data_IF_414705972223
#
_entry.id   IF_414705972223
#
_cell.length_a   1.000
_cell.length_b   1.000
_cell.length_c   1.000
_cell.angle_alpha   90.00
_cell.angle_beta   90.00
_cell.angle_gamma   90.00
#
_symmetry.space_group_name_H-M   'P 1'
#
loop_
_entity.id
_entity.type
_entity.pdbx_description
1 polymer ?
#
# COMPACT_ATOMS: atom_id res chain seq x y z
N UNK A 1 -80.50 -22.53 1.96
CA UNK A 1 -80.29 -21.67 1.81
C UNK A 1 -78.82 -20.83 1.97
N UNK A 2 -78.40 -21.69 2.77
CA UNK A 2 -76.86 -21.48 3.64
C UNK A 2 -75.92 -21.73 2.37
N UNK A 3 -76.21 -23.21 2.02
CA UNK A 3 -75.07 -23.71 0.97
C UNK A 3 -74.75 -22.57 -0.59
N UNK A 4 -75.86 -21.82 -0.82
CA UNK A 4 -75.90 -21.14 -2.38
C UNK A 4 -74.55 -19.48 -1.48
N UNK A 5 -74.66 -19.24 -0.47
CA UNK A 5 -73.53 -18.64 -0.02
C UNK A 5 -72.73 -19.04 0.16
N UNK A 6 -72.33 -20.48 0.62
CA UNK A 6 -70.39 -20.40 0.44
C UNK A 6 -70.19 -20.73 -0.75
N UNK A 7 -71.03 -21.23 -1.85
CA UNK A 7 -70.60 -21.60 -3.03
C UNK A 7 -70.74 -20.72 -3.72
N UNK A 8 -71.03 -19.44 -3.80
CA UNK A 8 -70.59 -17.93 -4.29
C UNK A 8 -69.38 -17.24 -3.85
N UNK A 9 -69.25 -16.83 -2.35
CA UNK A 9 -68.19 -16.98 -1.86
C UNK A 9 -66.37 -17.72 -2.18
N UNK A 10 -66.51 -18.71 -2.83
CA UNK A 10 -65.38 -19.36 -3.02
C UNK A 10 -65.31 -19.60 -4.75
N UNK A 11 -66.72 -19.09 -5.06
CA UNK A 11 -66.54 -18.57 -6.64
C UNK A 11 -65.68 -17.60 -6.31
N UNK A 12 -65.73 -16.51 -5.86
CA UNK A 12 -65.53 -14.94 -5.94
C UNK A 12 -63.87 -14.91 -4.97
N UNK A 13 -63.34 -15.80 -4.43
CA UNK A 13 -61.94 -16.06 -4.75
C UNK A 13 -61.14 -16.79 -5.56
N UNK A 14 -62.04 -17.87 -6.16
CA UNK A 14 -61.09 -18.17 -7.25
C UNK A 14 -61.17 -17.33 -8.12
N UNK A 15 -62.42 -16.20 -8.30
CA UNK A 15 -62.02 -15.46 -9.35
C UNK A 15 -61.01 -14.41 -9.38
N UNK A 16 -60.71 -14.03 -8.05
CA UNK A 16 -59.81 -12.88 -7.31
C UNK A 16 -58.28 -13.26 -7.58
N UNK A 17 -58.25 -14.61 -7.13
CA UNK A 17 -57.13 -15.63 -7.30
C UNK A 17 -56.51 -15.66 -9.21
N UNK A 18 -57.68 -15.74 -9.66
CA UNK A 18 -57.78 -15.41 -11.19
C UNK A 18 -57.16 -14.21 -11.97
N UNK A 19 -57.64 -12.90 -11.40
CA UNK A 19 -57.61 -11.98 -11.54
C UNK A 19 -56.13 -11.37 -11.22
N UNK A 20 -55.63 -11.65 -9.98
CA UNK A 20 -54.24 -11.48 -9.75
C UNK A 20 -53.00 -12.45 -10.38
N UNK A 21 -53.22 -13.80 -11.19
CA UNK A 21 -52.58 -14.37 -11.86
C UNK A 21 -52.43 -13.98 -13.08
N UNK A 22 -53.74 -13.53 -13.83
CA UNK A 22 -54.00 -12.70 -15.22
C UNK A 22 -53.62 -11.16 -15.17
N UNK A 23 -52.97 -10.56 -13.68
CA UNK A 23 -52.18 -9.35 -14.13
C UNK A 23 -51.01 -9.49 -13.74
N UNK A 24 -50.52 -10.73 -12.91
CA UNK A 24 -48.77 -10.89 -12.99
C UNK A 24 -48.49 -11.50 -14.08
N UNK A 25 -49.01 -12.14 -15.38
CA UNK A 25 -48.79 -12.63 -16.07
C UNK A 25 -48.80 -11.48 -16.98
N UNK A 26 -49.84 -10.85 -17.16
CA UNK A 26 -49.52 -9.31 -18.21
C UNK A 26 -48.62 -8.64 -17.69
N UNK A 27 -48.19 -8.55 -17.06
CA UNK A 27 -46.77 -7.44 -16.41
C UNK A 27 -45.70 -8.27 -16.84
N UNK A 28 -45.67 -9.45 -16.87
CA UNK A 28 -44.63 -10.18 -17.68
C UNK A 28 -44.45 -10.34 -19.03
N UNK A 29 -45.76 -10.33 -19.81
CA UNK A 29 -45.82 -10.01 -20.78
C UNK A 29 -45.30 -8.72 -21.82
N UNK A 30 -45.80 -7.54 -21.05
CA UNK A 30 -45.64 -6.16 -20.47
C UNK A 30 -43.93 -5.86 -21.05
N UNK A 31 -43.11 -6.41 -19.80
CA UNK A 31 -41.87 -6.57 -20.02
C UNK A 31 -40.99 -7.40 -20.76
N UNK A 32 -41.20 -8.24 -21.60
CA UNK A 32 -40.75 -8.96 -22.63
C UNK A 32 -41.22 -8.13 -23.36
N UNK A 33 -42.27 -7.55 -24.13
CA UNK A 33 -42.59 -6.71 -25.18
C UNK A 33 -42.18 -5.52 -25.26
N UNK A 34 -41.51 -5.01 -24.06
CA UNK A 34 -40.90 -3.47 -23.93
C UNK A 34 -39.37 -4.15 -24.14
N UNK A 35 -38.91 -5.44 -23.38
CA UNK A 35 -37.26 -5.74 -23.80
C UNK A 35 -37.34 -6.04 -25.65
N UNK A 36 -38.40 -6.65 -26.27
CA UNK A 36 -38.11 -7.06 -27.49
C UNK A 36 -37.92 -5.22 -28.95
N UNK A 37 -38.94 -4.47 -27.59
CA UNK A 37 -38.94 -3.57 -28.39
C UNK A 37 -37.55 -2.85 -28.21
N UNK A 38 -36.90 -2.69 -27.59
CA UNK A 38 -35.83 -2.42 -27.27
C UNK A 38 -34.76 -2.89 -28.23
N UNK A 39 -34.59 -4.25 -28.41
CA UNK A 39 -33.68 -4.80 -28.93
C UNK A 39 -34.00 -4.50 -30.50
N UNK A 40 -35.64 -4.24 -30.98
CA UNK A 40 -35.68 -4.32 -32.34
C UNK A 40 -35.36 -2.49 -32.76
N UNK A 41 -35.56 -1.89 -31.85
CA UNK A 41 -35.16 -0.24 -31.43
C UNK A 41 -33.11 -0.09 -31.74
N UNK A 42 -32.96 -1.12 -31.16
CA UNK A 42 -31.19 -0.93 -31.56
C UNK A 42 -30.73 -1.54 -32.76
N UNK A 43 -31.69 -3.00 -33.12
CA UNK A 43 -31.57 -3.25 -34.52
C UNK A 43 -31.46 -2.46 -35.99
N UNK A 44 -32.77 -1.40 -35.95
CA UNK A 44 -33.33 -0.40 -36.64
C UNK A 44 -32.41 0.11 -37.00
N UNK A 45 -31.70 0.86 -35.27
CA UNK A 45 -30.48 1.86 -35.68
C UNK A 45 -29.72 1.28 -35.15
N UNK A 46 -28.80 0.43 -36.14
CA UNK A 46 -27.55 -0.31 -36.29
C UNK A 46 -26.57 -0.35 -37.33
N UNK A 47 -26.17 1.01 -37.26
CA UNK A 47 -24.83 1.35 -38.60
C UNK A 47 -23.97 0.01 -38.93
N UNK A 48 -24.00 -1.15 -38.01
CA UNK A 48 -23.40 -2.13 -38.36
C UNK A 48 -24.26 -3.32 -39.27
N UNK A 49 -25.57 -3.29 -39.19
CA UNK A 49 -26.12 -3.98 -40.27
C UNK A 49 -26.28 -4.07 -41.42
N UNK A 50 -25.98 -2.14 -41.70
CA UNK A 50 -26.28 -1.53 -42.66
C UNK A 50 -24.48 -1.82 -43.60
N UNK A 51 -23.38 -1.83 -42.55
CA UNK A 51 -22.08 -1.75 -42.65
C UNK A 51 -21.84 -3.60 -43.16
N UNK A 52 -22.47 -4.50 -42.54
CA UNK A 52 -22.65 -5.80 -43.36
C UNK A 52 -23.06 -6.26 -44.59
N UNK A 53 -24.02 -5.26 -44.94
CA UNK A 53 -24.92 -5.24 -46.14
C UNK A 53 -23.90 -4.51 -47.33
N UNK A 54 -23.31 -3.73 -47.01
CA UNK A 54 -22.24 -2.83 -48.08
C UNK A 54 -21.02 -3.80 -47.64
N UNK A 55 -20.34 -4.32 -46.63
CA UNK A 55 -19.36 -5.11 -46.98
C UNK A 55 -20.08 -6.83 -47.79
N UNK A 56 -21.03 -7.00 -47.63
CA UNK A 56 -21.98 -8.26 -48.71
C UNK A 56 -21.73 -7.54 -49.96
N UNK A 57 -22.08 -6.57 -49.59
CA UNK A 57 -22.18 -5.77 -51.33
C UNK A 57 -20.63 -5.52 -52.94
N UNK A 58 -19.91 -5.47 -51.51
CA UNK A 58 -18.91 -5.42 -51.75
C UNK A 58 -17.70 -6.52 -52.18
N UNK A 59 -17.86 -7.55 -51.61
CA UNK A 59 -17.89 -8.79 -51.40
C UNK A 59 -18.39 -9.65 -52.66
N UNK A 60 -19.56 -9.16 -52.89
CA UNK A 60 -19.74 -9.59 -54.20
C UNK A 60 -19.58 -8.89 -55.65
N UNK A 61 -19.26 -7.55 -55.57
CA UNK A 61 -18.59 -6.89 -56.75
C UNK A 61 -17.27 -7.35 -57.29
N UNK A 62 -16.38 -7.41 -56.13
CA UNK A 62 -15.04 -7.37 -55.97
C UNK A 62 -14.14 -7.89 -55.07
N UNK A 63 -13.97 -9.61 -54.64
CA UNK A 63 -13.57 -10.02 -53.37
C UNK A 63 -12.03 -10.08 -53.40
N UNK A 64 -11.41 -9.48 -54.31
CA UNK A 64 -10.22 -9.12 -54.29
C UNK A 64 -9.48 -7.58 -53.65
N UNK A 65 -9.95 -6.86 -54.12
CA UNK A 65 -9.69 -5.26 -53.44
C UNK A 65 -10.34 -4.71 -51.88
N UNK A 66 -10.51 -6.44 -50.97
CA UNK A 66 -10.86 -5.92 -49.95
C UNK A 66 -9.80 -6.11 -48.80
N UNK A 67 -8.85 -5.48 -48.23
CA UNK A 67 -8.56 -5.26 -47.12
C UNK A 67 -8.27 -6.61 -45.95
N UNK A 68 -7.41 -7.23 -45.69
CA UNK A 68 -7.29 -8.31 -44.56
C UNK A 68 -8.29 -7.56 -42.91
N UNK A 69 -8.00 -6.36 -43.00
CA UNK A 69 -8.21 -5.53 -41.77
C UNK A 69 -10.32 -5.86 -41.93
N UNK A 70 -10.59 -4.98 -43.01
CA UNK A 70 -11.66 -5.13 -43.08
C UNK A 70 -12.75 -6.50 -43.27
N UNK A 71 -12.39 -7.27 -43.62
CA UNK A 71 -12.53 -8.87 -43.41
C UNK A 71 -12.75 -9.28 -42.00
N UNK A 72 -11.53 -9.22 -41.22
CA UNK A 72 -11.35 -9.38 -39.95
C UNK A 72 -12.87 -8.67 -39.27
N UNK A 73 -13.06 -6.98 -39.28
CA UNK A 73 -13.82 -6.49 -38.40
C UNK A 73 -15.38 -6.71 -39.29
N UNK A 74 -15.84 -7.07 -40.55
CA UNK A 74 -16.88 -7.66 -41.15
C UNK A 74 -17.26 -9.23 -40.22
N UNK A 75 -16.46 -9.71 -39.93
CA UNK A 75 -16.51 -11.12 -39.26
C UNK A 75 -16.41 -10.88 -37.73
N UNK A 76 -16.29 -10.06 -37.13
CA UNK A 76 -16.70 -9.65 -36.02
C UNK A 76 -18.24 -9.16 -35.57
N UNK A 77 -18.05 -8.08 -36.23
CA UNK A 77 -19.72 -7.64 -36.73
C UNK A 77 -20.64 -9.14 -36.88
N UNK A 78 -20.89 -9.92 -37.60
CA UNK A 78 -21.02 -11.33 -38.46
C UNK A 78 -21.47 -11.59 -37.14
N UNK A 79 -20.36 -11.75 -35.84
CA UNK A 79 -20.19 -12.95 -34.73
C UNK A 79 -21.49 -11.96 -33.92
N UNK A 80 -21.39 -10.83 -33.78
CA UNK A 80 -21.84 -10.01 -33.10
C UNK A 80 -23.78 -10.16 -33.57
N UNK A 81 -24.05 -9.79 -34.34
CA UNK A 81 -25.23 -9.95 -35.11
C UNK A 81 -25.64 -11.33 -34.28
N UNK A 82 -24.77 -12.43 -35.09
CA UNK A 82 -25.05 -13.94 -34.64
C UNK A 82 -25.63 -14.48 -33.29
N UNK A 83 -24.93 -13.34 -32.13
CA UNK A 83 -25.44 -13.66 -30.98
C UNK A 83 -26.63 -12.25 -30.13
N UNK A 84 -26.88 -11.69 -30.34
CA UNK A 84 -28.07 -11.07 -30.60
C UNK A 84 -29.14 -11.63 -31.25
N UNK A 85 -29.04 -12.38 -32.49
CA UNK A 85 -30.31 -13.39 -33.19
C UNK A 85 -30.49 -14.39 -32.32
N UNK A 86 -29.29 -15.05 -32.18
CA UNK A 86 -29.11 -15.93 -31.07
C UNK A 86 -30.25 -15.74 -29.56
N UNK A 87 -29.80 -14.53 -28.55
CA UNK A 87 -30.54 -14.18 -27.78
C UNK A 87 -32.04 -13.83 -28.11
N UNK A 88 -32.33 -12.98 -29.27
CA UNK A 88 -34.14 -13.20 -29.73
C UNK A 88 -34.85 -14.07 -30.10
N UNK A 89 -34.12 -15.42 -30.50
CA UNK A 89 -34.74 -16.60 -31.10
C UNK A 89 -35.17 -17.46 -29.10
N UNK A 90 -33.92 -17.18 -28.64
CA UNK A 90 -33.95 -17.98 -27.45
C UNK A 90 -35.44 -17.26 -26.39
N UNK A 91 -35.33 -15.85 -26.21
CA UNK A 91 -37.20 -14.98 -26.07
C UNK A 91 -37.91 -15.34 -26.44
N UNK A 92 -37.91 -14.98 -28.04
CA UNK A 92 -39.09 -15.75 -28.51
C UNK A 92 -39.55 -16.90 -28.49
N UNK A 93 -38.54 -18.13 -28.20
CA UNK A 93 -38.78 -19.38 -27.73
C UNK A 93 -39.40 -19.61 -26.27
N UNK A 94 -39.13 -18.38 -24.89
CA UNK A 94 -39.73 -18.31 -24.01
C UNK A 94 -40.93 -18.03 -24.19
N UNK A 95 -41.11 -16.84 -24.72
CA UNK A 95 -42.61 -16.18 -25.05
C UNK A 95 -43.55 -17.01 -25.71
N UNK A 96 -43.08 -18.13 -26.95
CA UNK A 96 -44.06 -19.08 -27.24
C UNK A 96 -44.34 -19.92 -26.05
N UNK A 97 -43.36 -20.56 -25.38
CA UNK A 97 -43.75 -21.15 -24.14
C UNK A 97 -44.84 -20.97 -23.19
N UNK A 98 -44.65 -19.32 -22.61
CA UNK A 98 -45.77 -18.68 -21.89
C UNK A 98 -46.90 -18.82 -22.57
N UNK A 99 -47.16 -18.20 -23.61
CA UNK A 99 -48.08 -18.23 -24.74
C UNK A 99 -49.08 -19.81 -24.93
N UNK A 100 -47.90 -20.53 -24.84
CA UNK A 100 -48.94 -21.90 -25.12
C UNK A 100 -49.61 -22.64 -23.90
N UNK A 101 -48.36 -22.21 -22.93
CA UNK A 101 -48.81 -22.25 -21.44
C UNK A 101 -50.68 -21.90 -21.10
N UNK A 102 -50.46 -20.52 -21.18
CA UNK A 102 -51.78 -19.93 -21.20
C UNK A 102 -53.11 -20.45 -22.00
N UNK A 103 -52.37 -20.38 -23.19
CA UNK A 103 -53.64 -20.94 -23.85
C UNK A 103 -54.37 -22.42 -23.65
N UNK A 104 -53.35 -23.48 -22.75
CA UNK A 104 -53.63 -24.94 -22.90
C UNK A 104 -54.69 -24.37 -21.28
N UNK A 105 -54.32 -23.65 -20.47
CA UNK A 105 -54.77 -23.07 -19.08
C UNK A 105 -55.92 -22.40 -19.61
N UNK A 106 -56.05 -21.97 -20.10
CA UNK A 106 -57.84 -21.20 -21.08
C UNK A 106 -58.43 -22.67 -21.68
N UNK A 107 -58.02 -23.23 -22.63
CA UNK A 107 -58.83 -24.50 -23.06
C UNK A 107 -59.11 -25.26 -21.93
N UNK A 108 -58.38 -25.34 -21.46
CA UNK A 108 -58.88 -26.62 -19.90
C UNK A 108 -59.86 -25.86 -19.09
N UNK A 109 -59.78 -24.99 -19.02
CA UNK A 109 -60.93 -24.08 -18.21
C UNK A 109 -61.98 -23.34 -19.11
N UNK A 110 -62.05 -23.25 -20.00
CA UNK A 110 -63.21 -23.45 -20.64
C UNK A 110 -63.76 -25.19 -20.94
N UNK A 111 -63.16 -25.80 -21.02
CA UNK A 111 -63.60 -27.38 -21.07
C UNK A 111 -64.44 -27.91 -19.97
N UNK A 112 -63.58 -27.25 -18.83
CA UNK A 112 -64.55 -27.48 -17.01
C UNK A 112 -65.93 -26.45 -17.11
N UNK A 113 -65.82 -25.26 -17.59
CA UNK A 113 -66.91 -24.31 -17.75
C UNK A 113 -67.83 -25.07 -18.47
N UNK A 114 -67.65 -25.24 -19.48
CA UNK A 114 -68.33 -25.69 -20.74
C UNK A 114 -69.37 -27.20 -19.69
N UNK A 115 -68.30 -28.28 -19.53
CA UNK A 115 -69.04 -29.11 -18.84
C UNK A 115 -70.06 -29.11 -17.73
N UNK A 116 -69.90 -27.78 -17.00
CA UNK A 116 -70.20 -27.29 -15.54
C UNK A 116 -71.58 -26.72 -15.86
N UNK A 117 -71.39 -26.44 -17.25
CA UNK A 117 -72.66 -25.77 -17.65
C UNK A 117 -74.16 -26.83 -18.69
N UNK A 118 -72.96 -27.60 -18.94
CA UNK A 118 -73.55 -29.09 -19.41
C UNK A 118 -73.91 -29.29 -18.44
N UNK A 119 -73.76 -29.67 -17.49
CA UNK A 119 -74.01 -30.30 -15.77
C UNK A 119 -75.54 -29.44 -15.47
N UNK A 120 -75.07 -27.99 -15.36
CA UNK A 120 -76.45 -27.01 -15.18
C UNK A 120 -77.62 -27.34 -15.99
N UNK A 121 -77.44 -27.14 -17.03
CA UNK A 121 -78.52 -27.35 -18.04
C UNK A 121 -79.10 -29.08 -18.22
N UNK A 122 -78.35 -30.16 -17.70
CA UNK A 122 -79.01 -31.13 -17.54
C UNK A 122 -79.54 -31.62 -16.25
N UNK A 123 -79.08 -30.60 -15.04
CA UNK A 123 -79.77 -31.23 -13.49
C UNK A 123 -81.05 -30.06 -13.95
N UNK A 124 -81.00 -28.51 -14.11
CA UNK A 124 -82.28 -27.81 -14.27
C UNK A 124 -82.76 -27.33 -15.14
N UNK A 125 -82.66 -28.62 -16.54
CA UNK A 125 -83.44 -27.80 -17.59
C UNK A 125 -83.36 -26.63 -18.50
N UNK A 126 -82.64 -25.94 -17.76
CA UNK A 126 -82.56 -24.55 -18.18
C UNK A 126 -81.82 -24.02 -19.73
N UNK A 127 -83.06 -24.25 -20.56
CA UNK A 127 -82.81 -23.82 -21.90
C UNK A 127 -83.05 -22.14 -22.18
N UNK A 128 -81.74 -21.49 -22.79
CA UNK A 128 -82.12 -19.54 -22.52
C UNK A 128 -83.25 -19.53 -23.19
N UNK A 129 -84.20 -19.78 -23.27
CA UNK A 129 -85.72 -19.04 -23.47
C UNK A 129 -86.36 -17.91 -22.41
N UNK A 130 -85.89 -16.63 -22.90
CA UNK A 130 -86.36 -15.36 -21.71
C UNK A 130 -87.70 -15.71 -21.63
N UNK A 131 -87.67 -15.40 -19.88
CA UNK A 131 -89.38 -15.22 -19.12
C UNK A 131 -89.34 -13.58 -18.61
N UNK A 132 -89.98 -12.90 -19.37
CA UNK A 132 -90.12 -11.24 -18.55
C UNK A 132 -90.12 -11.35 -17.28
N UNK A 133 -89.18 -10.48 -16.97
CA UNK A 133 -88.81 -10.09 -15.83
C UNK A 133 -89.43 -8.80 -15.53
N UNK A 134 -90.07 -8.71 -14.18
CA UNK A 134 -90.61 -7.37 -13.91
C UNK A 134 -90.25 -6.34 -13.55
N UNK A 135 -90.20 -5.42 -15.26
CA UNK A 135 -89.60 -4.10 -15.26
C UNK A 135 -88.95 -3.34 -13.97
N UNK A 136 -90.63 -3.21 -13.29
CA UNK A 136 -90.40 -2.47 -12.10
C UNK A 136 -89.41 -2.54 -10.97
N UNK A 137 -88.95 -3.73 -10.52
CA UNK A 137 -87.92 -4.36 -9.66
C UNK A 137 -86.52 -4.03 -10.31
N UNK A 138 -86.49 -4.23 -11.56
CA UNK A 138 -84.88 -4.16 -12.55
C UNK A 138 -84.98 -2.46 -12.30
N UNK A 139 -85.64 -1.76 -12.28
CA UNK A 139 -85.40 -0.22 -12.22
C UNK A 139 -84.85 0.18 -10.81
N UNK A 140 -85.23 -0.46 -9.88
CA UNK A 140 -84.46 -0.10 -8.44
C UNK A 140 -83.00 -0.81 -8.63
N UNK A 141 -83.37 -2.46 -8.71
CA UNK A 141 -81.68 -2.70 -8.69
C UNK A 141 -81.00 -2.08 -9.95
N UNK A 142 -81.21 -1.44 -11.21
CA UNK A 142 -80.49 -0.60 -11.48
C UNK A 142 -79.90 0.37 -11.03
N UNK A 143 -80.52 0.99 -10.40
CA UNK A 143 -80.36 1.99 -9.69
C UNK A 143 -78.91 1.87 -8.66
N UNK A 144 -79.78 0.98 -7.40
CA UNK A 144 -78.63 0.13 -6.80
C UNK A 144 -77.36 -0.17 -7.29
N UNK A 145 -77.32 -1.24 -8.56
CA UNK A 145 -76.47 -1.25 -9.47
C UNK A 145 -75.50 -0.09 -9.65
N UNK A 146 -76.26 0.80 -10.33
CA UNK A 146 -75.48 2.32 -10.53
C UNK A 146 -74.55 2.71 -9.42
N UNK A 147 -75.56 3.21 -8.29
CA UNK A 147 -74.64 2.95 -6.94
C UNK A 147 -73.36 2.62 -6.75
N UNK A 148 -73.65 1.13 -6.64
CA UNK A 148 -72.74 0.40 -6.16
C UNK A 148 -71.55 0.27 -7.09
N UNK A 149 -71.50 0.85 -8.73
CA UNK A 149 -70.67 0.75 -10.26
C UNK A 149 -70.23 2.06 -9.57
N UNK A 150 -70.86 3.28 -9.04
CA UNK A 150 -70.03 4.78 -9.02
C UNK A 150 -69.28 4.40 -7.49
N UNK A 151 -69.64 3.84 -6.31
CA UNK A 151 -68.78 3.62 -5.23
C UNK A 151 -67.64 2.37 -5.68
N UNK A 152 -67.73 1.11 -6.09
CA UNK A 152 -66.85 1.09 -6.90
C UNK A 152 -65.64 1.37 -7.39
N UNK A 153 -66.02 2.01 -8.32
CA UNK A 153 -64.96 3.16 -9.28
C UNK A 153 -64.63 4.40 -8.52
N UNK A 154 -64.83 4.82 -7.30
CA UNK A 154 -64.46 5.76 -6.18
C UNK A 154 -63.52 4.76 -5.32
N UNK A 155 -64.29 3.66 -4.77
CA UNK A 155 -62.91 2.99 -4.11
C UNK A 155 -61.81 2.14 -5.13
N UNK A 156 -62.12 2.31 -6.02
CA UNK A 156 -60.68 1.53 -6.84
C UNK A 156 -59.79 3.02 -6.91
N UNK A 157 -60.52 4.25 -7.15
CA UNK A 157 -59.37 5.03 -7.74
C UNK A 157 -58.71 5.90 -6.28
N UNK A 158 -59.71 5.38 -5.05
CA UNK A 158 -58.59 5.60 -3.36
C UNK A 158 -57.65 4.83 -3.58
N UNK A 159 -58.22 3.23 -3.84
CA UNK A 159 -56.83 2.26 -4.09
C UNK A 159 -55.85 2.02 -4.67
N UNK A 160 -55.81 3.04 -5.91
CA UNK A 160 -55.11 3.53 -6.97
C UNK A 160 -54.01 5.03 -6.28
N UNK A 161 -54.61 5.67 -5.65
CA UNK A 161 -53.81 6.60 -4.85
C UNK A 161 -53.20 6.42 -3.68
N UNK A 162 -53.48 5.54 -3.21
CA UNK A 162 -53.02 4.66 -1.80
C UNK A 162 -51.68 3.87 -2.51
N UNK A 163 -51.96 2.97 -3.62
CA UNK A 163 -50.63 2.56 -4.25
C UNK A 163 -49.66 3.72 -4.28
N UNK A 164 -50.20 4.37 -5.00
CA UNK A 164 -49.30 5.55 -5.49
C UNK A 164 -48.37 6.28 -4.15
N UNK A 165 -48.99 6.15 -3.36
CA UNK A 165 -48.09 6.78 -1.66
C UNK A 165 -47.69 5.77 -1.21
N UNK A 166 -48.08 4.34 -1.11
CA UNK A 166 -47.33 3.58 -0.62
C UNK A 166 -45.48 2.99 -1.66
N UNK A 167 -45.63 3.38 -2.27
CA UNK A 167 -44.96 3.29 -3.67
C UNK A 167 -43.44 4.15 -3.40
N UNK A 168 -44.12 5.83 -3.12
CA UNK A 168 -43.34 6.78 -2.48
C UNK A 168 -42.84 6.35 -1.08
N UNK A 169 -43.78 5.76 -0.65
CA UNK A 169 -43.49 5.95 0.69
C UNK A 169 -42.27 5.09 0.87
N UNK A 170 -42.06 3.64 0.31
CA UNK A 170 -41.12 2.61 -0.38
C UNK A 170 -39.67 3.14 -0.53
N UNK A 171 -39.65 3.84 -1.96
CA UNK A 171 -39.04 4.41 -2.45
C UNK A 171 -38.07 5.92 -1.11
N UNK A 172 -39.02 6.41 -0.37
CA UNK A 172 -38.51 7.02 0.43
C UNK A 172 -37.42 6.24 1.39
N UNK A 173 -38.22 5.30 1.61
CA UNK A 173 -37.10 4.19 2.99
C UNK A 173 -35.90 3.29 2.30
N UNK A 174 -36.00 3.17 1.20
CA UNK A 174 -35.14 2.33 0.47
C UNK A 174 -34.01 3.47 -0.11
N UNK A 175 -34.21 5.04 -0.24
CA UNK A 175 -33.23 5.97 -0.15
C UNK A 175 -32.82 6.33 0.98
N UNK A 176 -33.85 6.36 2.11
CA UNK A 176 -32.87 6.82 3.65
C UNK A 176 -32.37 5.23 4.25
N UNK A 177 -32.43 4.12 3.79
CA UNK A 177 -31.36 2.86 4.22
C UNK A 177 -30.26 3.25 3.19
N UNK A 178 -30.14 3.80 2.06
CA UNK A 178 -28.77 3.90 1.33
C UNK A 178 -28.49 5.28 2.10
N UNK A 179 -28.94 6.44 2.40
CA UNK A 179 -28.36 7.17 3.47
C UNK A 179 -28.01 7.19 4.73
N UNK A 180 -28.18 5.76 5.36
CA UNK A 180 -27.58 5.26 6.84
C UNK A 180 -26.70 4.48 6.20
N UNK A 181 -26.52 3.53 5.06
CA UNK A 181 -25.94 2.93 5.25
C UNK A 181 -24.08 3.97 4.86
N UNK A 182 -24.66 5.04 3.99
CA UNK A 182 -23.28 5.74 3.47
C UNK A 182 -23.02 6.18 4.77
N UNK A 183 -24.01 6.61 5.75
CA UNK A 183 -23.53 8.02 7.04
C UNK A 183 -22.65 6.65 8.11
N UNK A 184 -23.22 5.17 7.88
CA UNK A 184 -22.11 4.32 8.43
C UNK A 184 -20.68 4.10 7.87
N UNK A 185 -21.05 4.72 6.82
CA UNK A 185 -19.32 4.16 5.74
C UNK A 185 -18.20 5.39 6.29
N UNK A 186 -18.91 6.83 6.70
CA UNK A 186 -18.28 8.00 6.94
C UNK A 186 -18.43 8.12 8.22
N UNK A 187 -18.75 7.61 9.29
CA UNK A 187 -18.69 7.53 10.41
C UNK A 187 -17.45 6.38 10.77
N UNK A 188 -17.20 5.05 9.70
CA UNK A 188 -16.08 4.08 9.92
C UNK A 188 -14.85 4.96 9.14
N UNK A 189 -15.21 6.29 8.24
CA UNK A 189 -13.80 6.38 7.84
C UNK A 189 -13.47 7.97 8.51
N UNK A 190 -14.32 8.31 9.73
CA UNK A 190 -13.96 9.49 11.05
C UNK A 190 -13.04 8.48 11.95
N UNK A 191 -13.92 7.33 11.92
CA UNK A 191 -12.71 6.61 13.30
C UNK A 191 -11.60 6.22 13.04
N UNK A 192 -11.29 6.33 11.37
CA UNK A 192 -10.15 5.73 11.11
C UNK A 192 -8.83 7.10 11.06
N UNK A 193 -9.68 8.09 10.58
CA UNK A 193 -8.89 9.31 10.68
C UNK A 193 -8.75 9.54 12.17
N UNK A 194 -9.64 9.79 13.41
CA UNK A 194 -9.07 9.38 15.00
C UNK A 194 -8.04 8.49 15.37
N UNK A 195 -8.15 7.34 14.32
CA UNK A 195 -7.18 6.98 15.16
C UNK A 195 -5.92 6.76 14.41
N UNK A 196 -5.52 7.75 12.87
CA UNK A 196 -4.04 8.13 12.41
C UNK A 196 -4.30 8.91 13.11
N UNK A 197 -4.48 10.07 13.44
CA UNK A 197 -4.66 11.50 14.10
C UNK A 197 -3.72 11.18 15.68
N UNK A 198 -4.39 10.28 16.12
CA UNK A 198 -3.90 9.52 17.99
C UNK A 198 -2.42 8.91 17.63
N UNK A 199 -2.07 7.97 16.40
CA UNK A 199 -0.70 7.10 15.83
C UNK A 199 0.05 8.95 15.68
N UNK A 200 -0.23 10.07 14.75
CA UNK A 200 0.78 10.44 14.65
C UNK A 200 0.86 11.69 15.56
N UNK A 201 -0.02 12.05 16.85
CA UNK A 201 0.08 12.62 17.90
C UNK A 201 1.37 11.80 18.56
N UNK A 202 1.11 10.22 18.43
CA UNK A 202 2.34 9.54 19.52
C UNK A 202 3.69 9.71 18.77
N UNK A 203 3.77 9.71 17.69
CA UNK A 203 5.31 10.03 16.93
C UNK A 203 5.82 11.12 16.98
N UNK A 204 4.50 11.99 16.90
CA UNK A 204 5.14 13.35 17.05
C UNK A 204 6.01 13.72 19.17
N UNK A 205 5.25 12.64 19.57
CA UNK A 205 5.87 12.99 21.13
C UNK A 205 6.84 11.80 21.29
N UNK A 206 7.04 11.00 20.63
CA UNK A 206 8.47 10.62 20.75
C UNK A 206 9.37 10.75 19.88
N UNK A 207 9.00 11.96 18.96
CA UNK A 207 10.03 12.55 18.28
C UNK A 207 10.56 13.81 18.83
N UNK A 208 9.63 14.45 20.05
CA UNK A 208 10.51 15.60 20.43
C UNK A 208 10.96 15.13 21.71
N UNK A 209 10.47 14.14 22.62
CA UNK A 209 11.54 13.11 23.33
C UNK A 209 12.92 13.24 22.96
N UNK A 210 12.86 12.36 21.71
CA UNK A 210 14.00 11.90 20.94
C UNK A 210 14.89 13.63 20.80
N UNK A 211 14.70 14.65 20.15
CA UNK A 211 15.62 15.85 19.89
C UNK A 211 15.24 16.40 21.34
N UNK A 212 14.51 16.51 22.44
CA UNK A 212 15.09 17.05 23.92
C UNK A 212 16.35 16.07 24.11
N UNK A 213 16.39 14.71 24.01
CA UNK A 213 17.61 13.51 24.40
C UNK A 213 18.60 14.19 23.89
N UNK A 214 18.88 14.24 22.50
CA UNK A 214 19.67 14.99 21.64
C UNK A 214 20.54 16.48 21.78
N UNK A 215 19.06 17.32 22.27
CA UNK A 215 19.79 18.51 23.12
C UNK A 215 20.49 18.29 24.42
N UNK A 216 20.34 17.58 24.70
CA UNK A 216 20.99 17.40 26.38
C UNK A 216 22.46 16.63 26.06
N UNK A 217 22.41 15.93 25.18
CA UNK A 217 23.75 15.12 24.48
C UNK A 217 24.43 16.09 23.90
N UNK A 218 24.22 17.07 22.91
CA UNK A 218 24.86 18.33 22.58
C UNK A 218 25.73 19.14 23.86
N UNK A 219 24.50 19.36 24.63
CA UNK A 219 24.99 20.51 25.39
C UNK A 219 26.05 19.79 26.59
N UNK A 220 26.37 18.23 26.28
CA UNK A 220 27.06 17.33 27.34
C UNK A 220 28.25 17.65 26.49
N UNK A 221 28.48 17.33 25.21
CA UNK A 221 29.30 17.19 23.83
C UNK A 221 30.15 18.88 23.77
N UNK A 222 29.73 20.28 24.01
CA UNK A 222 29.72 21.37 23.76
C UNK A 222 30.26 21.74 25.29
N UNK A 223 29.86 21.60 26.32
CA UNK A 223 31.00 21.51 28.07
C UNK A 223 32.39 20.65 27.59
N UNK A 224 31.39 19.43 27.31
CA UNK A 224 33.32 18.69 26.99
C UNK A 224 34.23 19.41 26.08
N UNK A 225 33.69 19.77 25.08
CA UNK A 225 34.70 20.69 23.94
C UNK A 225 35.15 22.01 24.76
N UNK A 226 34.57 22.63 25.57
CA UNK A 226 34.81 24.19 25.84
C UNK A 226 35.99 23.39 27.53
N UNK A 227 36.15 22.45 28.49
CA UNK A 227 36.99 21.85 29.60
C UNK A 227 37.93 21.05 28.04
N UNK A 228 37.91 20.81 27.04
CA UNK A 228 39.19 20.22 26.29
C UNK A 228 39.60 21.21 25.93
N UNK A 229 39.06 22.73 25.27
CA UNK A 229 40.02 24.04 24.86
C UNK A 229 40.81 24.24 25.99
N UNK A 230 39.93 24.80 27.35
CA UNK A 230 40.68 25.24 28.25
C UNK A 230 42.22 24.44 29.26
N UNK A 231 41.89 22.77 28.69
CA UNK A 231 42.97 21.95 29.12
C UNK A 231 44.18 22.10 28.21
N UNK A 232 43.52 22.51 26.44
CA UNK A 232 44.60 22.89 25.32
C UNK A 232 45.32 24.11 25.73
N UNK A 233 44.76 24.69 25.72
CA UNK A 233 45.54 25.96 26.52
C UNK A 233 46.20 25.98 27.44
N UNK A 234 45.99 25.44 28.78
CA UNK A 234 46.67 25.02 29.85
C UNK A 234 47.87 24.05 29.63
N UNK A 235 47.49 23.23 28.60
CA UNK A 235 48.60 22.28 27.72
C UNK A 235 49.59 23.06 27.14
N UNK A 236 49.24 23.97 26.50
CA UNK A 236 50.15 24.85 25.30
C UNK A 236 50.70 25.40 25.95
N UNK A 237 50.55 26.59 27.48
CA UNK A 237 51.02 27.52 28.43
C UNK A 237 51.97 25.83 28.60
N UNK A 238 51.62 25.03 29.39
CA UNK A 238 52.90 24.03 29.95
C UNK A 238 53.82 23.35 28.68
N UNK A 239 53.84 23.04 27.60
CA UNK A 239 54.71 23.01 26.20
C UNK A 239 55.62 24.25 26.11
N UNK A 240 54.64 25.29 25.90
CA UNK A 240 56.20 26.33 25.86
C UNK A 240 57.14 26.95 26.60
N UNK A 241 56.63 26.26 28.71
CA UNK A 241 57.40 26.01 29.64
C UNK A 241 58.15 25.26 29.10
N UNK A 242 57.89 23.55 28.95
CA UNK A 242 58.73 22.75 28.84
C UNK A 242 59.57 22.59 27.18
N UNK A 243 59.30 23.80 26.47
CA UNK A 243 60.30 23.40 25.01
C UNK A 243 61.63 24.81 25.74
N UNK A 244 61.41 25.26 25.86
CA UNK A 244 62.84 26.13 26.40
C UNK A 244 63.57 25.38 28.03
N UNK A 245 62.70 24.58 28.68
CA UNK A 245 63.35 23.74 29.59
C UNK A 245 64.25 22.52 28.48
N UNK A 246 63.62 22.01 27.49
CA UNK A 246 64.50 20.81 27.11
C UNK A 246 65.61 21.54 26.09
N UNK A 247 65.69 22.51 26.17
CA UNK A 247 67.24 22.90 25.60
C UNK A 247 68.26 22.98 26.70
N UNK A 248 67.63 23.64 27.91
CA UNK A 248 69.20 23.63 29.00
C UNK A 248 69.15 22.49 29.45
N UNK A 249 67.78 21.32 29.43
CA UNK A 249 68.26 20.05 30.21
C UNK A 249 68.76 19.41 28.97
N UNK A 250 68.69 19.75 28.01
CA UNK A 250 69.20 18.89 26.61
C UNK A 250 70.90 18.64 26.99
N UNK A 251 71.68 19.96 26.83
CA UNK A 251 72.75 20.16 27.42
C UNK A 251 73.45 19.41 28.51
N UNK A 252 72.68 19.96 29.38
CA UNK A 252 72.50 19.02 30.49
C UNK A 252 73.37 17.91 30.76
N UNK A 253 72.17 17.30 30.06
CA UNK A 253 71.68 15.99 30.23
C UNK A 253 72.76 15.44 29.09
N UNK A 254 73.07 15.99 28.35
CA UNK A 254 74.23 15.10 27.18
C UNK A 254 75.26 15.18 27.67
N UNK A 255 75.95 16.27 28.69
CA UNK A 255 76.88 16.30 29.34
C UNK A 255 77.06 15.10 30.69
N UNK A 256 75.88 15.03 30.98
CA UNK A 256 75.94 14.24 32.32
C UNK A 256 75.39 13.07 31.76
N UNK A 257 75.19 12.54 30.63
CA UNK A 257 75.14 11.12 30.00
C UNK A 257 76.57 10.52 29.74
N UNK A 258 77.50 11.72 28.99
CA UNK A 258 78.60 11.42 28.72
C UNK A 258 79.42 11.28 29.61
N UNK A 259 79.27 11.95 31.22
CA UNK A 259 80.25 11.47 32.52
C UNK A 259 79.74 10.73 32.77
N UNK A 260 78.64 10.50 33.53
CA UNK A 260 77.82 8.64 33.77
C UNK A 260 78.40 8.11 32.74
N UNK A 261 78.51 7.77 31.69
CA UNK A 261 78.86 6.69 30.64
C UNK A 261 80.23 6.25 31.07
N UNK A 262 81.11 7.54 30.60
CA UNK A 262 82.54 7.29 31.28
C UNK A 262 82.63 6.51 32.90
N UNK A 263 82.39 6.97 33.52
CA UNK A 263 81.77 6.58 35.10
C UNK A 263 81.96 5.48 34.90
N UNK A 264 80.61 4.57 34.75
CA UNK A 264 79.44 3.60 34.32
C UNK A 264 80.93 2.05 33.92
N UNK A 265 81.55 3.01 32.60
CA UNK A 265 82.22 2.01 31.79
C UNK A 265 83.48 1.93 32.97
N UNK A 266 84.34 2.43 33.63
CA UNK A 266 85.00 2.48 34.38
C UNK A 266 85.23 1.38 35.59
N UNK A 267 83.75 1.88 35.97
CA UNK A 267 83.22 1.04 37.11
C UNK A 267 83.32 -0.53 37.04
N UNK A 268 82.41 -0.88 35.44
CA UNK A 268 82.52 -2.28 34.85
C UNK A 268 83.54 -2.98 34.77
N UNK A 269 84.40 -2.32 34.55
CA UNK A 269 86.24 -2.52 33.95
C UNK A 269 86.36 -2.79 35.40
N UNK A 270 86.63 -1.71 36.02
CA UNK A 270 86.83 -2.27 37.89
C UNK A 270 85.84 -3.63 38.67
N UNK A 271 84.77 -3.60 37.88
CA UNK A 271 83.60 -4.82 38.83
C UNK A 271 84.68 -6.00 38.03
N UNK A 272 84.60 -5.83 36.34
CA UNK A 272 85.26 -7.07 35.25
C UNK A 272 86.76 -7.66 36.01
N UNK A 273 87.37 -6.43 36.04
CA UNK A 273 89.03 -6.75 36.67
C UNK A 273 88.84 -7.67 38.37
N UNK A 274 88.13 -7.26 39.15
CA UNK A 274 87.90 -7.22 40.04
C UNK A 274 87.52 -8.99 40.48
N UNK A 275 86.27 -9.58 39.70
CA UNK A 275 85.88 -10.75 39.37
C UNK A 275 87.20 -11.45 38.59
N UNK A 276 87.71 -11.09 37.48
CA UNK A 276 88.63 -11.69 37.39
C UNK A 276 90.34 -12.21 38.44
N UNK A 277 90.27 -11.28 39.06
CA UNK A 277 91.28 -11.05 40.64
C UNK A 277 91.19 -12.14 41.10
N UNK A 278 89.48 -11.83 41.44
CA UNK A 278 88.87 -12.82 42.82
C UNK A 278 88.89 -14.42 42.05
N UNK A 279 89.17 -14.40 40.75
CA UNK A 279 88.70 -16.21 40.34
C UNK A 279 90.41 -16.65 40.25
N UNK A 280 91.03 -15.69 40.29
CA UNK A 280 92.68 -16.34 40.19
C UNK A 280 93.22 -16.82 41.44
N UNK A 281 92.64 -15.66 42.47
CA UNK A 281 92.85 -15.60 44.23
C UNK A 281 92.32 -16.88 44.60
N UNK A 282 91.50 -17.80 44.13
CA UNK A 282 90.01 -18.76 44.39
C UNK A 282 90.68 -19.82 43.88
N UNK A 283 91.50 -19.66 42.57
CA UNK A 283 92.03 -20.88 41.78
C UNK A 283 93.91 -21.17 42.86
N UNK A 284 94.09 -20.21 43.16
CA UNK A 284 95.43 -20.25 44.02
C UNK A 284 95.22 -21.32 45.06
N UNK A 285 94.12 -20.58 46.06
CA UNK A 285 93.45 -20.90 47.57
C UNK A 285 93.19 -22.53 47.33
N UNK A 286 92.54 -22.59 46.50
CA UNK A 286 92.25 -24.02 45.82
C UNK A 286 93.68 -25.25 45.55
N UNK A 287 94.35 -24.34 44.78
CA UNK A 287 96.07 -24.99 44.67
C UNK A 287 96.47 -25.38 45.94
N UNK A 288 96.54 -24.34 46.84
CA UNK A 288 96.89 -24.10 48.52
C UNK A 288 96.31 -25.26 49.44
N UNK A 289 95.34 -25.41 49.29
CA UNK A 289 94.55 -26.41 49.46
C UNK A 289 94.99 -27.58 49.35
N UNK A 290 94.98 -28.51 48.13
CA UNK A 290 95.26 -29.15 47.73
C UNK A 290 96.59 -29.60 47.76
N UNK A 291 97.46 -29.05 48.38
CA UNK A 291 99.35 -29.04 48.82
C UNK A 291 98.62 -28.53 49.84
N UNK A 292 97.74 -28.90 51.12
CA UNK A 292 97.94 -28.72 52.85
C UNK A 292 98.18 -27.45 52.65
N UNK A 293 99.03 -26.47 52.79
CA UNK A 293 99.75 -25.17 52.61
C UNK A 293 98.61 -23.97 52.82
N UNK A 294 97.31 -24.18 53.02
CA UNK A 294 96.83 -23.04 52.86
C UNK A 294 96.44 -22.50 54.30
N UNK A 295 97.05 -23.24 55.50
CA UNK A 295 96.51 -23.06 56.91
C UNK A 295 98.06 -21.49 57.35
N UNK A 296 99.32 -22.27 56.34
CA UNK A 296 100.38 -21.64 56.58
C UNK A 296 100.27 -20.45 56.01
N UNK A 297 99.88 -20.11 54.77
CA UNK A 297 99.47 -19.16 54.22
C UNK A 297 98.63 -18.25 54.56
N UNK A 298 97.47 -18.11 55.24
CA UNK A 298 96.53 -17.68 56.04
C UNK A 298 97.48 -17.33 57.23
N UNK A 299 98.29 -17.70 57.81
CA UNK A 299 98.72 -17.35 59.01
C UNK A 299 100.46 -16.26 58.76
N UNK A 300 101.02 -16.00 57.60
CA UNK A 300 101.93 -15.65 56.86
C UNK A 300 101.51 -14.45 56.13
N UNK A 301 100.21 -14.40 55.56
CA UNK A 301 99.86 -13.29 55.18
C UNK A 301 99.85 -12.06 55.89
N UNK A 302 100.26 -10.99 55.57
CA UNK A 302 100.18 -9.92 56.36
C UNK A 302 98.72 -9.46 56.29
N UNK A 303 98.34 -8.85 57.47
CA UNK A 303 96.80 -8.55 57.24
C UNK A 303 96.58 -7.05 56.38
N UNK A 304 97.65 -6.52 56.38
CA UNK A 304 98.02 -5.10 55.80
C UNK A 304 98.31 -4.93 54.08
N UNK A 305 98.55 -6.19 54.16
CA UNK A 305 98.56 -6.01 52.34
C UNK A 305 97.78 -6.42 51.24
N UNK A 306 96.55 -6.21 51.73
CA UNK A 306 95.02 -6.16 50.92
C UNK A 306 94.08 -5.26 50.79
N UNK A 307 95.16 -3.93 51.30
CA UNK A 307 94.67 -2.83 51.35
C UNK A 307 95.57 -1.87 51.10
N UNK A 308 95.79 -1.18 49.85
CA UNK A 308 97.05 -0.01 49.71
C UNK A 308 96.50 1.20 50.24
N UNK A 309 97.26 1.37 51.29
CA UNK A 309 96.94 2.76 52.24
C UNK A 309 97.09 3.92 51.57
N UNK A 310 96.06 4.30 51.39
CA UNK A 310 95.71 6.04 50.44
C UNK A 310 96.66 6.39 49.22
N UNK A 311 95.71 7.09 48.54
CA UNK A 311 95.97 8.00 47.09
C UNK A 311 96.96 7.01 46.54
N UNK A 312 95.86 6.53 45.44
CA UNK A 312 96.11 6.33 43.71
C UNK A 312 95.15 7.23 43.27
N UNK A 313 95.26 7.84 42.15
CA UNK A 313 94.40 9.00 41.38
C UNK A 313 93.63 7.54 41.10
N UNK A 314 92.05 7.54 41.53
CA UNK A 314 91.14 7.21 40.25
C UNK A 314 91.24 7.29 39.08
N UNK A 315 91.74 5.61 38.34
CA UNK A 315 91.55 5.53 36.80
C UNK A 315 90.54 6.39 35.74
N UNK A 316 91.08 7.56 35.41
CA UNK A 316 90.50 7.91 34.53
C UNK A 316 89.78 7.42 33.23
N UNK A 317 90.19 6.26 32.53
CA UNK A 317 90.05 5.67 31.30
C UNK A 317 90.08 4.23 31.33
N UNK A 318 89.11 2.89 30.69
CA UNK A 318 89.11 2.08 30.98
C UNK A 318 90.04 1.40 30.24
N UNK A 319 91.18 1.82 29.85
CA UNK A 319 92.09 1.70 28.80
C UNK A 319 93.45 1.16 30.07
N UNK A 320 93.72 1.60 31.11
CA UNK A 320 94.21 1.76 31.97
C UNK A 320 93.95 0.43 33.17
N UNK A 321 92.58 0.08 32.95
CA UNK A 321 91.86 -1.31 33.91
C UNK A 321 92.39 -2.40 33.60
N UNK A 322 92.00 -2.57 31.83
CA UNK A 322 91.79 -3.90 31.13
C UNK A 322 92.65 -3.62 29.83
N UNK A 323 93.96 -4.40 30.83
CA UNK A 323 95.06 -4.50 29.53
C UNK A 323 94.68 -5.10 28.09
N UNK A 324 95.21 -4.66 27.05
CA UNK A 324 94.84 -5.14 25.66
C UNK A 324 95.18 -6.44 25.52
N UNK A 325 96.08 -7.02 25.83
CA UNK A 325 96.47 -8.51 25.92
C UNK A 325 95.51 -9.27 26.52
N UNK A 326 94.63 -9.41 27.04
CA UNK A 326 93.54 -10.42 27.48
C UNK A 326 92.59 -11.21 26.49
N UNK A 327 93.22 -12.11 26.28
CA UNK A 327 92.40 -13.40 25.11
C UNK A 327 91.58 -14.00 25.98
N UNK A 328 90.07 -13.80 25.63
CA UNK A 328 88.97 -14.70 25.97
C UNK A 328 89.26 -16.25 26.21
N UNK A 329 89.22 -17.33 26.54
CA UNK A 329 89.17 -18.58 26.48
C UNK A 329 88.36 -19.05 25.52
N UNK A 330 88.40 -19.85 24.33
CA UNK A 330 87.76 -20.08 23.16
C UNK A 330 86.63 -20.66 23.51
N UNK A 331 86.29 -20.87 25.39
CA UNK A 331 84.87 -22.30 25.36
C UNK A 331 83.48 -21.06 26.02
N UNK A 332 84.39 -19.88 26.25
CA UNK A 332 83.98 -19.09 26.76
C UNK A 332 82.91 -18.15 25.51
N UNK A 333 83.91 -17.73 24.38
CA UNK A 333 83.79 -17.90 23.28
C UNK A 333 82.49 -18.48 22.49
N UNK A 334 82.79 -19.48 22.70
CA UNK A 334 81.36 -20.69 21.64
C UNK A 334 80.49 -20.66 22.33
N UNK A 335 80.36 -20.21 24.08
CA UNK A 335 79.17 -20.01 24.84
C UNK A 335 78.02 -19.08 24.48
N UNK A 336 78.65 -17.87 24.31
CA UNK A 336 78.77 -16.54 23.79
C UNK A 336 77.51 -16.68 22.21
N UNK A 337 78.50 -17.34 21.69
CA UNK A 337 77.63 -17.63 19.88
C UNK A 337 76.90 -18.66 20.22
N UNK A 338 77.29 -19.48 20.79
CA UNK A 338 75.93 -20.30 20.97
C UNK A 338 74.46 -19.57 21.24
N UNK A 339 74.53 -18.17 22.61
CA UNK A 339 73.62 -17.55 22.77
C UNK A 339 73.10 -17.01 21.51
N UNK A 340 73.89 -16.25 21.13
CA UNK A 340 73.41 -15.08 20.03
C UNK A 340 72.34 -16.41 18.83
N UNK A 341 73.29 -17.30 18.60
CA UNK A 341 72.40 -18.46 17.33
C UNK A 341 71.18 -18.34 17.92
N UNK A 342 70.80 -18.97 19.46
CA UNK A 342 69.88 -18.93 19.93
C UNK A 342 68.78 -17.75 19.78
N UNK A 343 69.17 -16.64 20.05
CA UNK A 343 68.42 -15.46 19.96
C UNK A 343 68.02 -14.36 18.48
N UNK A 344 69.11 -15.39 17.31
CA UNK A 344 68.26 -15.23 16.12
C UNK A 344 67.51 -16.39 15.44
N UNK A 345 67.45 -17.64 16.11
CA UNK A 345 66.43 -18.27 15.42
C UNK A 345 65.06 -17.72 15.95
N UNK A 346 65.10 -17.26 17.86
CA UNK A 346 63.68 -16.63 18.22
C UNK A 346 63.31 -15.62 17.58
N UNK A 347 64.49 -14.59 17.23
CA UNK A 347 64.25 -13.43 16.31
C UNK A 347 63.33 -13.82 14.63
N UNK A 348 63.81 -14.41 14.16
CA UNK A 348 63.49 -15.39 12.81
C UNK A 348 61.91 -15.58 13.25
N UNK A 349 61.84 -16.33 13.97
CA UNK A 349 60.47 -17.02 14.60
C UNK A 349 59.45 -16.07 14.35
N UNK A 350 59.82 -15.10 15.61
CA UNK A 350 58.64 -14.05 15.54
C UNK A 350 58.36 -12.91 14.29
N UNK A 351 59.77 -13.22 13.42
CA UNK A 351 59.05 -12.09 11.45
C UNK A 351 58.54 -12.90 11.09
N UNK A 352 58.68 -14.66 11.22
CA UNK A 352 57.22 -15.70 10.53
C UNK A 352 55.81 -15.14 11.11
N UNK A 353 56.07 -15.29 12.30
CA UNK A 353 54.41 -15.11 12.78
C UNK A 353 53.91 -13.52 12.69
N UNK A 354 54.70 -12.89 12.27
CA UNK A 354 54.72 -11.03 12.23
C UNK A 354 53.81 -11.65 10.67
N UNK A 355 54.63 -12.53 9.53
CA UNK A 355 54.02 -12.20 8.04
C UNK A 355 52.69 -13.39 8.12
N UNK A 356 52.37 -13.58 8.47
CA UNK A 356 51.22 -15.13 9.14
C UNK A 356 50.31 -14.04 9.02
N UNK A 357 50.43 -13.34 10.21
CA UNK A 357 49.20 -12.11 10.93
C UNK A 357 49.05 -10.94 9.58
N UNK A 358 49.81 -10.45 8.79
CA UNK A 358 49.57 -9.55 7.84
C UNK A 358 48.96 -10.51 6.92
N UNK A 359 49.07 -11.24 6.61
CA UNK A 359 48.74 -11.78 5.68
C UNK A 359 46.99 -12.40 6.21
N UNK A 360 46.46 -12.79 7.20
CA UNK A 360 45.49 -12.93 7.73
C UNK A 360 44.47 -11.13 7.71
N UNK A 361 45.31 -10.38 8.10
CA UNK A 361 44.72 -8.91 8.12
C UNK A 361 44.41 -9.11 6.43
N UNK A 362 44.74 -8.86 5.33
CA UNK A 362 44.63 -9.08 3.98
C UNK A 362 43.60 -9.41 3.67
N UNK A 363 43.89 -10.87 4.10
CA UNK A 363 42.63 -12.01 3.87
C UNK A 363 41.14 -11.22 4.49
N UNK A 364 41.25 -10.72 5.82
CA UNK A 364 40.12 -10.07 6.13
C UNK A 364 39.45 -8.85 5.56
N UNK A 365 40.41 -8.03 5.27
CA UNK A 365 40.34 -6.09 4.52
C UNK A 365 39.90 -6.96 2.82
N UNK A 366 40.25 -8.41 2.34
CA UNK A 366 39.52 -8.61 0.97
C UNK A 366 38.17 -9.27 1.46
N UNK A 367 37.90 -9.59 2.61
CA UNK A 367 36.48 -9.96 2.43
C UNK A 367 35.71 -8.66 3.12
N UNK A 368 36.26 -7.85 3.98
CA UNK A 368 35.24 -6.63 4.12
C UNK A 368 34.93 -6.08 2.57
N UNK A 369 36.13 -5.79 1.81
CA UNK A 369 35.73 -4.93 0.32
C UNK A 369 34.97 -5.82 -0.42
N UNK A 370 34.60 -6.92 0.03
CA UNK A 370 33.91 -7.77 -0.84
C UNK A 370 31.90 -7.43 -0.58
N UNK A 371 32.06 -7.24 1.38
CA UNK A 371 30.77 -7.27 1.86
C UNK A 371 30.38 -5.64 1.28
N UNK A 372 31.42 -4.54 1.38
CA UNK A 372 31.16 -3.49 0.49
C UNK A 372 30.63 -3.61 -0.24
N UNK A 373 31.50 -3.85 -1.47
CA UNK A 373 31.32 -4.20 -2.79
C UNK A 373 29.56 -4.56 -2.98
N UNK A 374 29.19 -5.61 -2.34
CA UNK A 374 27.71 -6.55 -1.88
C UNK A 374 26.73 -5.48 -1.84
N UNK A 375 27.06 -4.56 -0.72
CA UNK A 375 26.43 -3.78 0.08
C UNK A 375 26.05 -2.54 -1.06
N UNK A 376 27.14 -2.07 -1.36
CA UNK A 376 26.71 -0.89 -2.30
C UNK A 376 26.14 -1.16 -4.01
N UNK A 377 25.93 -2.42 -4.10
CA UNK A 377 25.38 -3.22 -5.18
C UNK A 377 23.89 -3.25 -5.16
N UNK A 378 23.77 -3.93 -3.75
CA UNK A 378 22.27 -4.12 -2.85
C UNK A 378 21.62 -2.48 -2.70
N UNK A 379 21.97 -1.34 -2.71
CA UNK A 379 22.20 -0.06 -2.58
C UNK A 379 21.60 0.55 -3.59
N UNK A 380 22.43 0.24 -4.37
CA UNK A 380 22.06 0.77 -6.28
C UNK A 380 20.79 0.01 -6.58
N UNK A 381 20.38 -1.21 -6.30
CA UNK A 381 19.49 -1.95 -6.86
C UNK A 381 18.18 -1.07 -6.04
N UNK A 382 18.44 -0.99 -5.10
CA UNK A 382 17.35 -0.59 -4.13
C UNK A 382 16.79 1.08 -4.85
N UNK A 383 17.85 2.30 -4.76
CA UNK A 383 17.65 3.47 -5.56
C UNK A 383 17.29 2.97 -7.01
N UNK A 384 16.97 2.03 -7.64
CA UNK A 384 16.44 1.85 -9.16
C UNK A 384 15.44 1.26 -9.37
N UNK A 385 15.42 0.71 -8.06
CA UNK A 385 14.06 0.12 -7.92
C UNK A 385 12.64 1.21 -7.23
N UNK A 386 13.27 2.41 -6.25
CA UNK A 386 12.24 3.24 -5.79
C UNK A 386 12.40 4.33 -6.93
N UNK A 387 13.54 4.93 -7.52
CA UNK A 387 13.01 5.52 -9.50
C UNK A 387 11.87 4.73 -10.08
N UNK A 388 11.91 3.61 -10.46
CA UNK A 388 11.40 2.59 -11.61
C UNK A 388 9.31 3.27 -10.88
N UNK A 389 9.72 3.00 -9.28
CA UNK A 389 7.87 2.83 -8.49
C UNK A 389 7.86 4.20 -8.39
N UNK A 390 8.15 5.48 -8.54
CA UNK A 390 7.99 7.05 -8.31
C UNK A 390 7.73 7.12 -10.01
N UNK A 391 8.73 6.64 -10.54
CA UNK A 391 8.02 7.25 -12.14
C UNK A 391 6.50 6.09 -12.92
N UNK A 392 6.58 4.86 -11.91
CA UNK A 392 5.15 4.38 -12.40
C UNK A 392 3.85 4.98 -11.53
N UNK A 393 4.04 5.67 -10.46
CA UNK A 393 3.09 6.54 -9.82
C UNK A 393 3.18 7.89 -10.05
N UNK A 394 4.13 8.57 -10.83
CA UNK A 394 3.99 9.81 -11.34
C UNK A 394 3.11 9.44 -13.04
N UNK A 395 3.45 8.23 -13.55
CA UNK A 395 2.35 7.83 -15.00
C UNK A 395 0.83 8.03 -14.21
N UNK A 396 0.81 7.08 -13.34
CA UNK A 396 -0.36 6.83 -12.85
C UNK A 396 -1.34 7.71 -12.43
N UNK A 397 -0.48 8.71 -11.75
CA UNK A 397 -0.86 10.48 -10.85
C UNK A 397 -1.59 11.05 -12.38
N UNK A 398 -0.82 11.07 -13.59
CA UNK A 398 -1.12 11.96 -14.46
C UNK A 398 -2.55 11.06 -15.31
N UNK A 399 -2.58 9.97 -15.30
CA UNK A 399 -3.46 9.22 -16.03
C UNK A 399 -4.91 9.51 -15.11
N UNK A 400 -4.76 9.62 -14.08
CA UNK A 400 -6.23 10.02 -12.25
C UNK A 400 -6.19 11.22 -12.71
N UNK A 401 -5.13 12.11 -13.10
CA UNK A 401 -5.93 13.52 -13.29
C UNK A 401 -6.32 13.76 -14.74
N UNK A 402 -5.84 12.89 -16.24
CA UNK A 402 -6.34 12.97 -16.72
C UNK A 402 -7.86 12.69 -17.00
N UNK A 403 -8.28 11.57 -16.34
CA UNK A 403 -9.26 10.76 -16.16
C UNK A 403 -10.71 11.52 -15.40
N UNK A 404 -10.05 12.28 -14.24
CA UNK A 404 -10.86 13.28 -13.56
C UNK A 404 -10.78 14.59 -14.54
N UNK A 405 -10.10 15.53 -14.85
CA UNK A 405 -10.29 16.52 -16.17
C UNK A 405 -11.64 15.83 -17.33
N UNK A 406 -11.38 14.30 -17.92
CA UNK A 406 -12.42 13.91 -18.68
C UNK A 406 -13.75 14.15 -18.35
N UNK A 407 -14.05 13.68 -17.32
CA UNK A 407 -15.29 13.52 -16.35
C UNK A 407 -15.71 14.50 -15.75
N UNK A 408 -15.13 15.67 -15.29
CA UNK A 408 -15.31 17.59 -15.23
C UNK A 408 -15.91 17.60 -16.17
N UNK A 409 -15.24 17.54 -18.00
CA UNK A 409 -15.88 17.94 -18.99
C UNK A 409 -17.15 17.47 -19.30
N UNK A 410 -17.62 15.85 -19.21
CA UNK A 410 -18.68 15.39 -19.80
C UNK A 410 -19.79 16.10 -18.19
N UNK A 411 -19.61 16.18 -17.04
CA UNK A 411 -20.65 17.01 -16.31
C UNK A 411 -20.87 18.32 -16.55
N UNK A 412 -19.99 19.18 -16.92
CA UNK A 412 -20.24 20.41 -17.76
C UNK A 412 -21.10 20.39 -18.79
N UNK A 413 -20.82 19.52 -19.65
CA UNK A 413 -21.48 18.70 -20.80
C UNK A 413 -22.95 18.82 -20.81
N UNK A 414 -23.15 17.92 -19.86
CA UNK A 414 -24.02 17.00 -19.10
C UNK A 414 -24.99 18.67 -18.25
N UNK A 415 -24.52 19.36 -17.66
CA UNK A 415 -24.83 20.83 -17.28
C UNK A 415 -25.55 21.52 -18.20
N UNK A 416 -24.81 21.61 -19.50
CA UNK A 416 -25.05 22.81 -20.28
C UNK A 416 -26.79 22.07 -20.79
N UNK A 417 -26.53 20.44 -21.64
CA UNK A 417 -27.77 20.24 -21.73
C UNK A 417 -29.06 20.52 -21.17
N UNK A 418 -28.88 19.88 -19.72
CA UNK A 418 -29.44 20.11 -18.49
C UNK A 418 -30.32 21.82 -18.40
N UNK A 419 -29.45 22.50 -18.53
CA UNK A 419 -29.76 24.15 -18.69
C UNK A 419 -31.15 24.04 -19.96
N UNK A 420 -30.45 23.59 -21.51
CA UNK A 420 -31.47 23.83 -22.37
C UNK A 420 -32.19 22.83 -22.18
N UNK A 421 -32.64 21.59 -21.42
CA UNK A 421 -33.89 20.65 -21.53
C UNK A 421 -34.76 21.96 -20.39
N UNK A 422 -33.95 22.36 -19.53
CA UNK A 422 -35.07 23.13 -18.58
C UNK A 422 -35.35 24.52 -19.20
N UNK A 423 -35.05 25.14 -19.98
CA UNK A 423 -35.16 26.30 -21.03
C UNK A 423 -36.66 26.17 -22.11
N UNK A 424 -36.39 24.52 -22.70
CA UNK A 424 -37.06 23.93 -23.61
C UNK A 424 -38.53 23.76 -22.39
N UNK A 425 -38.56 22.58 -21.69
CA UNK A 425 -39.55 22.90 -20.90
C UNK A 425 -40.35 23.60 -20.07
N UNK A 426 -39.83 24.74 -19.83
CA UNK A 426 -40.26 26.16 -19.01
C UNK A 426 -40.75 26.57 -20.50
N UNK A 427 -40.50 26.64 -21.45
CA UNK A 427 -40.74 27.53 -22.92
C UNK A 427 -42.32 26.61 -23.21
N UNK A 428 -42.12 25.43 -23.33
CA UNK A 428 -43.52 24.19 -23.00
C UNK A 428 -44.67 25.03 -22.50
N UNK A 429 -44.05 24.65 -20.88
CA UNK A 429 -44.78 24.92 -20.02
C UNK A 429 -45.75 26.37 -20.29
N UNK A 430 -45.05 27.35 -20.10
CA UNK A 430 -45.48 28.77 -20.53
C UNK A 430 -46.90 28.71 -21.88
N UNK A 431 -46.03 27.66 -23.30
CA UNK A 431 -46.95 28.02 -24.17
C UNK A 431 -48.47 27.19 -24.02
N UNK A 432 -48.13 26.19 -22.97
CA UNK A 432 -49.49 25.12 -22.04
C UNK A 432 -50.24 26.14 -21.42
N UNK A 433 -49.84 27.16 -20.87
CA UNK A 433 -50.92 28.40 -19.82
C UNK A 433 -50.66 29.25 -20.71
N UNK A 434 -50.51 29.49 -21.84
CA UNK A 434 -51.34 30.75 -22.80
C UNK A 434 -52.17 30.05 -23.40
N UNK A 435 -52.44 28.38 -24.20
CA UNK A 435 -52.98 27.66 -24.79
C UNK A 435 -54.19 27.67 -23.80
N UNK A 436 -54.35 27.23 -22.75
CA UNK A 436 -55.03 27.10 -21.63
C UNK A 436 -56.01 29.04 -21.36
N UNK A 437 -54.97 29.43 -21.21
CA UNK A 437 -55.54 30.87 -21.25
C UNK A 437 -56.52 31.58 -22.56
N UNK A 438 -56.60 31.12 -24.06
CA UNK A 438 -56.81 31.24 -25.10
C UNK A 438 -58.24 30.45 -24.67
N UNK A 439 -57.94 29.62 -23.86
CA UNK A 439 -59.39 28.25 -24.32
C UNK A 439 -60.51 29.36 -23.07
N UNK A 440 -60.11 29.71 -22.02
CA UNK A 440 -60.66 30.54 -21.13
C UNK A 440 -60.97 31.52 -21.52
N UNK A 441 -60.73 32.34 -22.39
CA UNK A 441 -61.44 33.37 -23.10
C UNK A 441 -62.16 33.33 -24.03
N UNK A 442 -62.20 32.23 -24.69
CA UNK A 442 -62.87 31.51 -25.96
C UNK A 442 -64.76 31.25 -24.93
N UNK A 443 -64.41 30.46 -23.87
CA UNK A 443 -65.35 30.13 -22.86
C UNK A 443 -65.99 31.78 -22.48
N UNK A 444 -65.66 32.71 -21.91
CA UNK A 444 -65.94 33.66 -21.56
C UNK A 444 -66.41 33.93 -23.12
N UNK A 445 -66.19 34.16 -23.82
CA UNK A 445 -66.59 35.12 -25.07
C UNK A 445 -67.75 34.39 -25.34
N UNK A 446 -67.98 33.09 -25.46
CA UNK A 446 -69.45 32.40 -25.77
C UNK A 446 -70.51 32.67 -24.81
N UNK A 447 -70.03 33.13 -23.08
CA UNK A 447 -71.09 33.67 -22.15
C UNK A 447 -71.34 35.04 -22.28
N UNK A 448 -70.32 35.65 -23.56
CA UNK A 448 -71.23 36.83 -23.47
C UNK A 448 -72.46 37.11 -24.68
N UNK A 449 -72.10 36.07 -25.65
CA UNK A 449 -72.86 36.11 -27.13
C UNK A 449 -74.42 35.50 -26.77
N UNK A 450 -74.38 35.37 -25.25
CA UNK A 450 -76.05 34.92 -25.40
C UNK A 450 -76.99 36.30 -24.34
N UNK A 451 -75.57 37.10 -24.52
CA UNK A 451 -76.76 38.52 -23.53
C UNK A 451 -76.72 39.81 -24.85
N UNK A 452 -76.60 39.74 -26.21
CA UNK A 452 -76.54 40.42 -27.41
C UNK A 452 -77.37 40.03 -28.03
N UNK A 453 -78.42 39.48 -28.03
CA UNK A 453 -79.37 39.41 -29.02
C UNK A 453 -80.15 40.82 -28.54
N UNK A 454 -80.00 41.93 -29.37
CA UNK A 454 -80.64 42.64 -30.15
C UNK A 454 -79.99 43.96 -30.78
N UNK A 455 -80.11 44.22 -31.63
CA UNK A 455 -79.65 45.05 -32.68
C UNK A 455 -79.12 45.12 -34.35
N UNK A 456 -80.28 44.48 -34.83
CA UNK A 456 -80.26 44.36 -36.41
C UNK A 456 -81.14 44.93 -36.99
N UNK A 457 -80.99 45.87 -38.09
CA UNK A 457 -81.85 46.30 -38.96
C UNK A 457 -82.95 47.64 -38.12
N UNK A 458 -82.15 48.92 -38.91
CA UNK A 458 -82.71 49.33 -39.91
C UNK A 458 -81.68 50.79 -40.28
#
# INVERSE_FOLDING_TARGET
>A
MEDSYFADANVRRELDRMNEAVERYGVQLDTIENELAVIDEENQNDDVNRQIIEYEAAMSANFKDIPAEDALDNIVRMQNQLKIVKRRNQLLAKENAIQQKQLRDRANMLSRTSTELDNITEITGWHGEFHDVDMSTTMNYQEAVHDMTTLAAKVRQELNSAKVIIKKKENAIVKLQTDAEQNKELEKKLQLLYNDIRVKQRDTREAEAKLQRMIVDDSNVERALVKRSEQQDSVAASVLYMENDKEFLSDAVAEMKVICRRQDNVVKAQLARQQQLQARLDQIMKALREMKLAKEFERNVAKSALVPSASREEPEDVEQILPDDEHIPIDTYRLLYKDNEMMRTSVARKNMLVLEKESAIQALESKLAKYIDSHNASATQGDSMQANKNAELTDLMIDLQEQHKAQLAEIEELSKENRELKLEYNKRAQNAKAKKAKATNRSLESSVVSKTSVRRAK
#
